data_IF_762913493101
#
_entry.id   IF_762913493101
#
_cell.length_a   1.000
_cell.length_b   1.000
_cell.length_c   1.000
_cell.angle_alpha   90.00
_cell.angle_beta   90.00
_cell.angle_gamma   90.00
#
_symmetry.space_group_name_H-M   'P 1'
#
loop_
_entity.id
_entity.type
_entity.pdbx_description
1 polymer ?
#
# COMPACT_ATOMS: atom_id res chain seq x y z
N UNK A 1 13.02 12.97 8.86
CA UNK A 1 12.94 12.20 7.18
C UNK A 1 13.18 10.58 7.81
N UNK A 2 12.14 9.93 7.42
CA UNK A 2 11.42 8.82 7.54
C UNK A 2 12.12 7.40 6.76
N UNK A 3 12.76 6.92 7.88
CA UNK A 3 14.26 5.82 6.70
C UNK A 3 12.72 4.44 6.58
N UNK A 4 12.88 4.60 4.93
CA UNK A 4 12.50 3.34 4.30
C UNK A 4 12.73 2.14 5.19
N UNK A 5 11.30 1.24 5.10
CA UNK A 5 12.22 0.28 5.96
C UNK A 5 12.81 -0.68 5.06
N UNK A 6 13.86 -1.43 5.74
CA UNK A 6 14.82 -2.44 4.90
C UNK A 6 13.82 -3.69 4.76
N UNK A 7 13.12 -3.36 3.78
CA UNK A 7 12.48 -4.84 3.28
C UNK A 7 14.03 -5.99 2.92
N UNK A 8 13.62 -7.17 3.49
CA UNK A 8 14.79 -7.83 3.54
C UNK A 8 14.43 -8.64 2.05
N UNK A 9 15.60 -8.70 1.21
CA UNK A 9 16.01 -9.05 -0.25
C UNK A 9 15.49 -10.51 -0.64
N UNK A 10 15.28 -11.35 0.47
CA UNK A 10 14.78 -12.34 0.61
C UNK A 10 13.38 -12.87 0.50
N UNK A 11 12.19 -11.92 0.93
CA UNK A 11 10.97 -12.52 1.58
C UNK A 11 9.86 -12.59 -0.03
N UNK A 12 10.58 -12.36 -1.25
CA UNK A 12 9.73 -12.17 -2.37
C UNK A 12 8.81 -11.07 -2.36
N UNK A 13 8.10 -11.29 -3.84
CA UNK A 13 6.95 -10.24 -3.93
C UNK A 13 5.88 -10.03 -3.13
N UNK A 14 5.40 -11.15 -2.40
CA UNK A 14 4.68 -11.62 -1.47
C UNK A 14 4.74 -11.21 -0.34
N UNK A 15 5.92 -11.37 0.30
CA UNK A 15 6.52 -11.08 1.08
C UNK A 15 6.41 -9.62 1.48
N UNK A 16 6.91 -8.66 0.76
CA UNK A 16 7.01 -7.47 0.31
C UNK A 16 5.91 -6.48 0.41
N UNK A 17 4.82 -7.06 -0.44
CA UNK A 17 3.73 -6.80 -0.36
C UNK A 17 2.97 -6.54 0.63
N UNK A 18 3.25 -7.64 1.54
CA UNK A 18 2.95 -8.30 3.09
C UNK A 18 3.08 -6.89 4.03
N UNK A 19 4.64 -6.77 3.83
CA UNK A 19 5.60 -5.56 4.87
C UNK A 19 4.56 -4.01 4.92
N UNK A 20 4.41 -3.97 3.32
CA UNK A 20 3.63 -2.61 2.95
C UNK A 20 2.41 -2.36 3.80
N UNK A 21 1.84 -3.49 3.44
CA UNK A 21 -0.06 -3.31 4.37
C UNK A 21 0.85 -3.33 5.72
N UNK A 22 1.32 -4.43 6.39
CA UNK A 22 2.00 -4.41 7.52
C UNK A 22 1.86 -2.85 8.16
N UNK A 23 3.06 -1.73 7.63
CA UNK A 23 3.48 -0.65 7.68
C UNK A 23 2.11 0.49 7.85
N UNK A 24 1.56 0.06 6.71
CA UNK A 24 0.36 1.04 6.45
C UNK A 24 -0.55 0.97 7.28
N UNK A 25 -0.38 -0.07 7.87
CA UNK A 25 -1.60 -0.23 9.18
C UNK A 25 -1.00 0.12 10.44
N UNK A 26 -0.02 -0.07 10.89
CA UNK A 26 0.52 -0.19 11.91
C UNK A 26 1.04 1.21 12.39
N UNK A 27 1.49 1.94 11.37
CA UNK A 27 2.13 3.29 11.46
C UNK A 27 1.11 4.29 11.32
N UNK A 28 1.88 5.71 12.69
CA UNK A 28 1.15 6.34 13.06
C UNK A 28 1.41 7.64 12.63
N UNK A 29 2.49 7.89 11.18
CA UNK A 29 2.61 8.67 10.65
C UNK A 29 2.04 8.91 9.27
N UNK A 30 1.45 9.67 8.94
CA UNK A 30 0.57 10.46 7.82
C UNK A 30 1.07 10.04 6.78
N UNK A 31 2.54 11.30 6.40
CA UNK A 31 3.55 11.27 5.78
C UNK A 31 3.96 9.49 5.14
N UNK A 32 3.99 8.54 5.76
CA UNK A 32 4.44 6.72 5.93
C UNK A 32 3.20 6.53 5.45
N UNK A 33 1.88 6.78 5.76
CA UNK A 33 0.89 6.24 5.13
C UNK A 33 0.76 6.80 3.81
N UNK A 34 1.05 7.50 3.86
CA UNK A 34 0.54 8.38 2.16
C UNK A 34 1.64 7.63 1.32
N UNK A 35 3.25 7.59 1.59
CA UNK A 35 4.59 6.87 0.94
C UNK A 35 3.49 5.59 0.52
N UNK A 36 3.45 4.26 1.58
CA UNK A 36 3.07 3.33 1.44
C UNK A 36 2.29 3.20 0.49
N UNK A 37 0.79 3.76 0.65
CA UNK A 37 -0.24 3.45 -0.38
C UNK A 37 -0.06 3.93 -1.48
N UNK A 38 0.72 5.33 -2.09
CA UNK A 38 1.31 5.45 -2.88
C UNK A 38 2.33 4.21 -3.58
N UNK A 39 2.65 3.33 -3.02
CA UNK A 39 3.72 2.33 -3.91
C UNK A 39 3.02 1.11 -3.73
N UNK A 40 1.84 0.95 -3.08
CA UNK A 40 0.89 -0.07 -2.98
C UNK A 40 0.03 0.67 -4.37
N UNK A 41 -0.10 1.41 -4.41
CA UNK A 41 -1.39 1.93 -5.87
C UNK A 41 -0.28 1.67 -7.28
N UNK A 42 0.91 2.12 -7.02
CA UNK A 42 1.89 1.37 -8.39
C UNK A 42 1.84 0.07 -8.51
N UNK A 43 1.89 -0.67 -7.25
CA UNK A 43 1.84 -2.46 -7.61
C UNK A 43 0.75 -2.44 -8.06
N UNK A 44 -0.65 -2.08 -7.92
CA UNK A 44 -1.75 -2.24 -8.73
C UNK A 44 -1.61 -1.91 -10.30
N UNK A 45 -0.64 -1.36 -10.43
CA UNK A 45 -0.85 -1.04 -12.08
C UNK A 45 -0.29 -2.52 -13.05
N UNK A 46 0.70 -3.16 -12.54
CA UNK A 46 0.94 -4.49 -13.05
C UNK A 46 0.10 -5.68 -12.54
N UNK A 47 -1.02 -6.46 -13.35
CA UNK A 47 -1.47 -7.63 -13.49
C UNK A 47 -1.11 -8.44 -13.06
N UNK A 48 0.17 -8.83 -12.73
CA UNK A 48 0.89 -9.75 -12.55
C UNK A 48 1.12 -9.90 -10.55
N UNK A 49 0.82 -8.70 -10.12
CA UNK A 49 0.78 -8.52 -8.52
C UNK A 49 -0.76 -8.99 -8.16
N UNK A 50 -1.83 -8.84 -8.94
CA UNK A 50 -2.96 -8.72 -8.46
C UNK A 50 -3.40 -10.44 -7.38
N UNK A 51 -2.82 -10.81 -7.99
CA UNK A 51 -3.09 -12.28 -7.29
C UNK A 51 -2.39 -12.10 -5.63
N UNK A 52 -1.24 -11.44 -5.84
CA UNK A 52 -1.14 -11.31 -4.56
C UNK A 52 -1.90 -10.15 -3.70
N UNK A 53 -2.22 -9.33 -4.56
CA UNK A 53 -2.92 -8.10 -3.94
C UNK A 53 -4.33 -8.43 -2.99
N UNK A 54 -4.72 -9.44 -3.81
CA UNK A 54 -6.30 -9.65 -3.20
C UNK A 54 -5.97 -10.85 -2.04
N UNK A 55 -4.38 -11.34 -2.26
CA UNK A 55 -4.60 -12.56 -1.04
C UNK A 55 -4.53 -12.16 0.29
N UNK A 56 -3.71 -10.49 -0.01
CA UNK A 56 -3.47 -9.49 1.01
C UNK A 56 -4.33 -8.22 1.01
N UNK A 57 -5.99 -9.05 0.66
CA UNK A 57 -6.88 -7.60 0.74
C UNK A 57 -6.63 -5.93 1.17
N UNK A 58 -5.76 -5.89 -0.08
CA UNK A 58 -5.13 -4.41 -0.49
C UNK A 58 -6.28 -3.98 -1.06
N UNK A 59 -7.33 -4.37 -1.97
CA UNK A 59 -8.51 -3.52 -2.19
C UNK A 59 -9.11 -2.97 -1.68
N UNK A 60 -10.03 -3.77 -0.51
CA UNK A 60 -10.28 -3.76 0.70
C UNK A 60 -9.66 -2.20 1.48
N UNK A 61 -8.03 -2.17 1.72
CA UNK A 61 -7.60 -1.21 2.35
C UNK A 61 -7.53 0.20 1.46
N UNK A 62 -7.83 -0.27 -0.26
CA UNK A 62 -8.03 0.92 -1.14
C UNK A 62 -9.50 1.59 -0.78
N UNK A 63 -10.46 0.69 -0.75
CA UNK A 63 -11.71 1.46 -0.39
C UNK A 63 -12.09 1.93 0.78
N UNK A 64 -11.51 1.33 1.79
CA UNK A 64 -11.29 1.97 3.43
C UNK A 64 -10.46 3.49 3.17
N UNK A 65 -9.33 3.70 2.65
CA UNK A 65 -8.81 5.22 2.02
C UNK A 65 -9.80 5.96 1.23
N UNK A 66 -10.84 5.65 0.85
CA UNK A 66 -11.69 6.22 0.21
C UNK A 66 -12.46 7.07 0.72
N UNK A 67 -12.38 6.83 2.36
CA UNK A 67 -13.35 7.67 3.74
C UNK A 67 -12.42 8.42 4.37
N UNK A 68 -10.57 8.28 4.39
CA UNK A 68 -10.28 9.40 4.83
C UNK A 68 -10.73 10.40 4.69
N UNK A 69 -9.85 11.94 5.85
CA UNK A 69 -10.36 12.99 5.58
C UNK A 69 -8.46 13.31 4.82
N UNK A 70 -8.15 12.40 4.64
CA UNK A 70 -6.48 13.09 3.81
C UNK A 70 -6.87 12.52 2.00
N UNK A 71 -6.85 14.15 1.16
CA UNK A 71 -6.91 13.79 0.24
C UNK A 71 -5.60 13.62 -0.46
N UNK A 72 -4.66 13.12 -0.24
CA UNK A 72 -3.39 12.26 -0.68
C UNK A 72 -3.68 10.71 -0.77
N UNK A 73 -4.19 10.18 0.57
CA UNK A 73 -4.75 8.91 0.18
C UNK A 73 -5.74 8.60 -0.28
N UNK A 74 -7.07 9.21 -0.45
CA UNK A 74 -7.90 9.28 -1.12
C UNK A 74 -7.40 9.51 -2.91
N UNK A 75 -6.76 10.08 -3.09
CA UNK A 75 -6.50 10.35 -4.68
C UNK A 75 -5.70 9.02 -5.02
N UNK A 76 -4.55 8.82 -4.09
CA UNK A 76 -3.86 7.40 -4.56
C UNK A 76 -4.61 5.95 -4.36
N UNK A 77 -6.06 6.04 -3.48
CA UNK A 77 -6.49 4.85 -3.96
C UNK A 77 -7.52 4.90 -4.86
N UNK A 78 -7.80 6.17 -5.52
CA UNK A 78 -8.74 6.23 -6.94
C UNK A 78 -7.68 5.94 -7.96
N UNK A 79 -6.30 6.50 -8.13
CA UNK A 79 -5.35 6.04 -9.05
C UNK A 79 -5.17 4.56 -8.80
N UNK A 80 -5.33 3.38 -7.85
CA UNK A 80 -5.37 2.01 -7.61
C UNK A 80 -6.20 1.57 -8.49
N UNK A 81 -7.65 2.34 -8.45
CA UNK A 81 -8.78 1.27 -9.08
C UNK A 81 -8.75 1.86 -10.63
N UNK A 82 -8.13 2.62 -11.65
CA UNK A 82 -8.20 2.71 -13.11
C UNK A 82 -6.55 2.59 -13.56
#
# INVERSE_FOLDING_TARGET
MAQKPKVDPHVGRLGYLQALVTEFQETQSQDAKEQVLANLANFAYDPSNYEYLRQLQVLDLFLDSLSEENEALVEFAIAAAF
#
